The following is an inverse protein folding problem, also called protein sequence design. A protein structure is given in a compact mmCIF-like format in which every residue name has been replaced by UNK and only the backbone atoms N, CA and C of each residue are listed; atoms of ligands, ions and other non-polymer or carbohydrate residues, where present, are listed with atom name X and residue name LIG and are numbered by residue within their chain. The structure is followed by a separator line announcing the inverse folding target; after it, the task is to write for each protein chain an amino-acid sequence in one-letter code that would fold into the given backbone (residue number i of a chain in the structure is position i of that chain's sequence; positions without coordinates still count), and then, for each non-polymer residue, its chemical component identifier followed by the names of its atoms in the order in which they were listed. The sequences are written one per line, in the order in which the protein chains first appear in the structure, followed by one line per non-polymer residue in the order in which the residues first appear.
data_IF_839353749370
#
_entry.id   IF_839353749370
#
_cell.length_a   1.000
_cell.length_b   1.000
_cell.length_c   1.000
_cell.angle_alpha   90.00
_cell.angle_beta   90.00
_cell.angle_gamma   90.00
#
_symmetry.space_group_name_H-M   'P 1'
#
loop_
_entity.id
_entity.type
_entity.pdbx_description
1 polymer ?
#
# COMPACT_ATOMS: atom_id res chain seq x y z
N UNK A 1 -33.40 -30.10 -13.60
CA UNK A 1 -32.29 -30.69 -13.51
C UNK A 1 -31.45 -30.24 -14.93
N UNK A 2 -30.24 -28.98 -13.88
CA UNK A 2 -29.33 -28.30 -15.24
C UNK A 2 -30.14 -26.67 -15.76
N UNK A 3 -29.35 -25.67 -15.22
CA UNK A 3 -28.30 -25.15 -15.13
C UNK A 3 -28.10 -24.05 -14.37
N UNK A 4 -26.77 -23.51 -13.67
CA UNK A 4 -25.65 -23.47 -13.71
C UNK A 4 -25.54 -21.91 -13.64
N UNK A 5 -24.40 -21.04 -12.74
CA UNK A 5 -24.67 -19.96 -12.56
C UNK A 5 -23.66 -19.59 -11.76
N UNK A 6 -21.75 -19.83 -11.96
CA UNK A 6 -20.76 -18.91 -11.49
C UNK A 6 -20.64 -18.96 -9.95
N UNK A 7 -19.99 -19.36 -9.56
CA UNK A 7 -19.04 -19.01 -8.32
C UNK A 7 -17.59 -18.34 -8.81
N UNK A 8 -17.91 -17.27 -8.45
CA UNK A 8 -16.49 -16.52 -9.15
C UNK A 8 -15.01 -16.91 -8.70
N UNK A 9 -14.72 -17.56 -9.91
CA UNK A 9 -13.42 -17.69 -10.59
C UNK A 9 -12.77 -16.12 -10.72
N UNK A 10 -12.15 -15.36 -9.71
CA UNK A 10 -11.51 -14.31 -10.12
C UNK A 10 -10.48 -14.83 -11.01
N UNK A 11 -10.21 -14.22 -12.34
CA UNK A 11 -9.48 -14.57 -12.59
C UNK A 11 -7.74 -14.21 -12.25
N UNK A 12 -7.26 -14.82 -12.36
CA UNK A 12 -5.73 -14.28 -11.63
C UNK A 12 -4.82 -13.41 -12.27
N UNK A 13 -4.86 -13.41 -13.48
CA UNK A 13 -4.61 -12.37 -14.44
C UNK A 13 -5.29 -11.00 -14.31
N UNK A 14 -5.92 -10.86 -13.60
CA UNK A 14 -6.60 -9.48 -13.50
C UNK A 14 -5.86 -8.61 -12.25
N UNK A 15 -5.58 -9.55 -10.52
CA UNK A 15 -5.08 -9.32 -9.94
C UNK A 15 -3.59 -8.77 -10.07
N UNK A 16 -2.40 -9.57 -10.80
CA UNK A 16 -1.39 -9.70 -10.88
C UNK A 16 -1.47 -8.26 -11.60
N UNK A 17 -2.10 -7.73 -12.86
CA UNK A 17 -2.11 -6.71 -13.66
C UNK A 17 -2.47 -5.34 -12.67
N UNK A 18 -3.57 -5.61 -11.68
CA UNK A 18 -3.74 -4.38 -11.00
C UNK A 18 -2.80 -4.39 -9.92
N UNK A 19 -2.07 -5.11 -9.10
CA UNK A 19 -0.90 -4.74 -8.14
C UNK A 19 0.41 -3.95 -9.15
N UNK A 20 0.71 -4.95 -10.03
CA UNK A 20 1.91 -4.05 -10.74
C UNK A 20 1.34 -2.74 -11.21
N UNK A 21 0.55 -1.67 -11.66
CA UNK A 21 -0.54 -0.96 -12.25
C UNK A 21 0.12 -0.08 -10.61
N UNK A 22 -0.51 -0.92 -9.23
CA UNK A 22 -0.36 0.11 -8.36
C UNK A 22 1.20 0.68 -7.85
N UNK A 23 2.02 -0.20 -7.89
CA UNK A 23 3.27 0.01 -7.67
C UNK A 23 3.75 0.64 -8.83
N UNK A 24 3.59 0.92 -10.19
CA UNK A 24 4.32 1.57 -11.06
C UNK A 24 3.55 2.96 -10.27
N UNK A 25 2.26 3.06 -10.22
CA UNK A 25 1.62 4.57 -9.96
C UNK A 25 2.40 4.63 -8.70
N UNK A 26 2.37 4.15 -7.59
CA UNK A 26 3.15 4.66 -6.14
C UNK A 26 4.35 5.05 -6.64
N UNK A 27 5.39 4.45 -7.05
CA UNK A 27 6.53 4.32 -7.58
C UNK A 27 6.32 5.72 -8.20
N UNK A 28 5.85 6.38 -9.33
CA UNK A 28 5.74 7.77 -9.59
C UNK A 28 5.26 8.82 -8.48
N UNK A 29 4.67 8.53 -7.28
CA UNK A 29 4.12 9.36 -6.39
C UNK A 29 5.19 9.15 -5.65
N UNK A 30 6.08 8.62 -5.05
CA UNK A 30 7.40 8.54 -4.65
C UNK A 30 8.36 9.64 -4.90
N UNK A 31 8.64 9.37 -6.30
CA UNK A 31 9.67 9.99 -7.12
C UNK A 31 9.31 11.28 -6.68
N UNK A 32 8.09 11.87 -7.85
CA UNK A 32 7.29 12.89 -7.37
C UNK A 32 7.46 13.46 -5.96
N UNK A 33 7.68 12.81 -5.46
CA UNK A 33 7.88 13.69 -3.24
C UNK A 33 8.67 13.17 -2.72
N UNK A 34 9.44 12.60 -3.42
CA UNK A 34 10.42 12.28 -2.41
C UNK A 34 11.16 12.95 -2.04
N UNK A 35 11.83 14.14 -2.71
CA UNK A 35 12.29 15.87 -2.13
C UNK A 35 11.54 16.16 -0.69
N UNK A 36 10.16 16.27 -0.67
CA UNK A 36 9.48 16.44 0.42
C UNK A 36 9.45 15.75 1.10
N UNK A 37 9.58 14.26 1.17
CA UNK A 37 9.76 13.73 2.33
C UNK A 37 11.15 13.69 2.72
N UNK A 38 12.02 14.08 1.96
CA UNK A 38 13.38 14.39 2.41
C UNK A 38 13.40 15.47 3.36
N UNK A 39 12.82 16.42 3.34
CA UNK A 39 12.56 17.81 3.91
C UNK A 39 11.53 17.60 5.05
N UNK A 40 10.70 17.42 4.95
CA UNK A 40 9.48 17.09 6.04
C UNK A 40 9.13 15.59 6.85
N UNK A 41 10.30 14.67 6.27
CA UNK A 41 10.15 13.31 6.69
C UNK A 41 8.42 12.80 6.64
N UNK A 42 7.71 13.33 5.87
CA UNK A 42 6.34 12.72 5.46
C UNK A 42 6.12 12.69 3.88
N UNK A 43 5.25 11.71 3.22
CA UNK A 43 4.25 11.78 1.70
C UNK A 43 3.28 12.50 2.31
N UNK A 44 2.90 13.30 1.15
CA UNK A 44 1.69 13.88 1.69
C UNK A 44 0.22 13.21 1.49
N UNK A 45 -0.05 13.13 2.45
CA UNK A 45 -1.89 12.56 2.34
C UNK A 45 -3.18 13.07 1.83
N UNK A 46 -2.98 14.85 1.84
CA UNK A 46 -4.07 15.58 1.44
C UNK A 46 -3.55 16.05 0.34
N UNK A 47 -3.24 15.56 -0.71
CA UNK A 47 -2.71 15.81 -2.53
C UNK A 47 -4.28 16.41 -3.09
N UNK A 48 -4.11 17.93 -2.76
CA UNK A 48 -5.24 18.49 -3.72
C UNK A 48 -4.83 18.87 -5.08
N UNK A 49 -3.80 18.57 -5.52
CA UNK A 49 -3.18 18.19 -6.90
C UNK A 49 -2.12 17.38 -6.61
N UNK A 50 -2.38 15.84 -7.03
CA UNK A 50 -2.01 15.02 -7.19
C UNK A 50 -1.13 14.72 -8.66
N UNK A 51 0.18 14.40 -8.67
CA UNK A 51 0.84 14.65 -9.99
C UNK A 51 0.34 13.96 -11.31
N UNK A 52 0.27 14.99 -12.52
CA UNK A 52 -0.69 14.53 -13.28
C UNK A 52 -0.60 13.45 -13.76
N UNK A 53 0.36 12.56 -14.00
CA UNK A 53 1.57 11.32 -14.42
C UNK A 53 0.75 10.05 -13.51
N UNK A 54 0.00 10.30 -12.41
CA UNK A 54 -0.25 9.15 -11.46
C UNK A 54 -1.72 9.10 -11.81
N UNK A 55 -2.11 7.98 -12.10
CA UNK A 55 -3.20 7.18 -12.31
C UNK A 55 -4.09 6.28 -11.17
N UNK A 56 -5.03 7.05 -10.52
CA UNK A 56 -5.52 6.79 -9.02
C UNK A 56 -6.72 5.49 -9.33
N UNK A 57 -7.02 5.51 -10.07
CA UNK A 57 -7.69 4.17 -10.82
C UNK A 57 -8.03 2.53 -10.34
N UNK A 58 -6.63 2.72 -10.36
CA UNK A 58 -6.32 1.14 -9.70
C UNK A 58 -6.54 0.87 -8.55
N UNK A 59 -5.88 1.98 -7.35
CA UNK A 59 -5.84 2.32 -6.08
C UNK A 59 -7.87 2.32 -5.58
N UNK A 60 -8.29 3.16 -6.29
CA UNK A 60 -9.54 2.91 -6.28
C UNK A 60 -10.29 1.74 -6.22
N UNK A 61 -10.06 0.61 -7.01
CA UNK A 61 -10.56 -0.26 -7.62
C UNK A 61 -10.13 -1.36 -6.37
N UNK A 62 -8.88 -1.24 -5.74
CA UNK A 62 -8.14 -2.18 -5.01
C UNK A 62 -8.84 -1.88 -3.43
N UNK A 63 -8.99 -0.92 -2.96
CA UNK A 63 -9.65 0.39 -1.46
C UNK A 63 -11.11 -0.40 -1.51
N UNK A 64 -12.13 -0.59 -2.98
CA UNK A 64 -13.24 -1.14 -3.00
C UNK A 64 -13.46 -1.94 -2.67
N UNK A 65 -12.20 -2.91 -3.50
CA UNK A 65 -12.48 -4.71 -3.10
C UNK A 65 -12.10 -5.28 -1.41
N UNK A 66 -11.07 -3.91 -0.75
CA UNK A 66 -10.79 -4.27 0.58
C UNK A 66 -11.99 -3.88 1.39
N UNK A 67 -12.58 -2.92 1.15
CA UNK A 67 -13.65 -1.99 2.03
C UNK A 67 -12.58 -1.53 3.10
N UNK A 68 -11.27 -0.50 2.26
CA UNK A 68 -11.12 0.15 3.84
C UNK A 68 -11.23 1.40 2.74
N UNK A 69 -11.54 2.22 4.42
CA UNK A 69 -12.13 4.07 4.39
C UNK A 69 -11.04 5.11 4.42
N UNK A 70 -9.58 4.39 3.11
CA UNK A 70 -9.08 5.36 2.64
C UNK A 70 -9.17 5.90 1.47
N UNK A 71 -8.61 6.88 1.35
CA UNK A 71 -8.33 7.59 0.09
C UNK A 71 -7.07 7.01 -0.84
N UNK A 72 -6.97 6.95 -2.33
CA UNK A 72 -6.36 6.75 -3.06
C UNK A 72 -4.84 7.38 -2.46
N UNK A 73 -4.46 8.72 -2.41
CA UNK A 73 -3.38 8.90 -1.69
C UNK A 73 -2.65 8.86 -0.89
N UNK A 74 -3.89 8.46 0.36
CA UNK A 74 -3.64 8.01 1.17
C UNK A 74 -2.68 6.33 1.36
N UNK A 75 -3.44 5.46 0.16
CA UNK A 75 -2.26 4.48 -0.04
C UNK A 75 -1.45 4.70 -0.45
N UNK A 76 -0.83 5.33 -1.60
CA UNK A 76 -0.02 5.65 -2.35
C UNK A 76 1.23 6.35 -1.10
N UNK A 77 0.66 7.33 -0.53
CA UNK A 77 2.02 7.54 0.43
C UNK A 77 2.39 6.91 1.51
N UNK A 78 1.22 6.07 2.20
CA UNK A 78 1.85 4.83 2.87
C UNK A 78 2.44 3.82 2.72
N UNK A 79 2.00 3.38 1.12
CA UNK A 79 3.05 2.27 0.70
C UNK A 79 4.63 3.21 0.42
N UNK A 80 4.48 4.19 0.13
CA UNK A 80 6.06 4.94 -0.04
C UNK A 80 6.44 5.33 1.21
N UNK A 81 6.14 5.67 2.29
CA UNK A 81 6.94 6.16 4.07
C UNK A 81 7.16 4.47 4.38
N UNK A 82 6.16 3.56 4.27
CA UNK A 82 6.61 2.19 4.19
C UNK A 82 7.79 1.72 3.67
N UNK A 83 8.07 2.31 2.67
CA UNK A 83 9.40 1.41 1.55
C UNK A 83 10.90 2.10 1.90
N UNK A 84 10.36 3.88 2.48
CA UNK A 84 11.28 4.57 2.76
C UNK A 84 11.56 4.18 4.34
N UNK A 85 11.15 3.82 5.49
CA UNK A 85 11.09 3.33 6.96
C UNK A 85 11.86 2.20 6.74
N UNK A 86 11.82 1.38 5.42
CA UNK A 86 12.81 -0.15 5.46
C UNK A 86 13.38 -0.09 4.59
N UNK A 87 14.25 1.03 4.00
CA UNK A 87 15.14 1.82 3.45
C UNK A 87 14.91 1.07 1.98
N UNK A 88 14.38 0.58 1.57
CA UNK A 88 14.10 0.58 0.06
C UNK A 88 14.22 1.34 -1.33
N UNK A 89 14.39 2.74 -0.67
CA UNK A 89 14.39 3.84 -1.51
C UNK A 89 13.50 3.86 -2.80
N UNK A 90 12.42 3.20 -2.64
CA UNK A 90 10.89 3.18 -3.36
C UNK A 90 9.88 2.42 -2.57
N UNK A 91 8.47 2.99 -2.71
CA UNK A 91 7.64 2.40 -2.08
C UNK A 91 7.45 0.77 -1.67
N UNK A 92 6.94 0.16 -0.96
CA UNK A 92 6.64 -1.06 -0.35
C UNK A 92 5.84 -2.00 -1.59
N UNK A 93 5.91 -3.05 -2.42
CA UNK A 93 5.33 -3.36 -3.07
C UNK A 93 3.70 -3.42 -2.75
N UNK A 94 2.91 -3.87 -3.30
CA UNK A 94 1.20 -3.78 -2.70
C UNK A 94 1.25 -4.94 -2.56
N UNK A 95 1.70 -6.24 -3.28
CA UNK A 95 1.41 -7.62 -2.46
C UNK A 95 2.27 -7.69 -1.04
N UNK A 96 3.52 -7.04 -1.17
CA UNK A 96 4.03 -7.32 0.06
C UNK A 96 3.11 -6.85 1.33
N UNK A 97 2.57 -5.23 1.04
CA UNK A 97 1.84 -4.74 2.08
C UNK A 97 1.06 -5.98 2.51
N UNK A 98 -0.09 -6.07 1.77
CA UNK A 98 -1.09 -6.77 1.59
C UNK A 98 -0.84 -7.99 2.79
N UNK A 99 0.31 -9.14 2.79
CA UNK A 99 1.05 -9.80 3.24
C UNK A 99 0.97 -9.69 4.79
N UNK A 100 2.02 -8.20 4.69
CA UNK A 100 2.52 -7.98 5.78
C UNK A 100 1.20 -7.54 7.15
N UNK A 101 -0.13 -7.03 6.30
CA UNK A 101 -0.80 -6.69 6.98
C UNK A 101 -2.13 -8.17 7.41
N UNK A 102 -1.89 -9.17 6.88
CA UNK A 102 -2.51 -10.13 6.96
C UNK A 102 -1.81 -10.94 8.13
N UNK A 103 -0.43 -10.81 8.59
CA UNK A 103 0.29 -11.06 9.35
C UNK A 103 0.80 -12.57 9.10
N UNK A 104 1.05 -12.77 7.33
CA UNK A 104 1.40 -14.09 6.76
C UNK A 104 2.76 -13.60 6.84
N UNK A 105 3.63 -15.07 7.32
CA UNK A 105 4.88 -14.96 7.38
C UNK A 105 5.53 -15.22 6.17
N UNK A 106 5.03 -15.13 4.92
CA UNK A 106 6.42 -15.30 3.89
C UNK A 106 5.67 -14.34 2.72
N UNK A 107 7.00 -13.58 2.79
CA UNK A 107 7.02 -11.97 1.63
C UNK A 107 8.49 -12.34 1.05
N UNK A 108 7.66 -13.28 -0.64
CA UNK A 108 8.28 -13.69 -1.32
C UNK A 108 9.70 -12.43 -2.24
N UNK A 109 9.76 -11.32 -1.70
CA UNK A 109 10.19 -10.29 -2.58
C UNK A 109 11.41 -9.72 -2.14
N UNK A 110 12.04 -9.75 -3.12
CA UNK A 110 13.66 -9.52 -2.84
C UNK A 110 14.52 -8.17 -2.00
N UNK A 111 12.67 -7.54 -0.95
CA UNK A 111 13.19 -6.91 0.26
C UNK A 111 12.64 -7.11 1.52
N UNK A 112 12.95 -8.23 1.23
CA UNK A 112 13.03 -9.20 2.72
C UNK A 112 13.65 -9.13 3.81
N UNK A 113 15.14 -8.99 3.42
CA UNK A 113 16.00 -8.95 4.24
C UNK A 113 15.90 -7.28 5.04
N UNK A 114 15.54 -6.67 4.35
CA UNK A 114 15.36 -5.23 4.21
C UNK A 114 14.34 -4.77 4.96
N UNK A 115 12.79 -5.76 5.07
CA UNK A 115 12.53 -5.73 5.98
C UNK A 115 12.54 -6.46 7.61
N UNK A 116 13.29 -7.54 7.43
CA UNK A 116 13.67 -8.62 8.26
C UNK A 116 14.89 -7.63 9.41
N UNK A 117 15.51 -6.65 8.76
CA UNK A 117 16.71 -5.82 9.15
C UNK A 117 15.59 -4.01 10.19
N UNK A 118 14.89 -3.94 9.15
CA UNK A 118 14.13 -2.84 9.90
C UNK A 118 12.28 -3.34 10.29
N UNK A 119 12.48 -4.60 10.95
CA UNK A 119 11.32 -4.39 11.34
C UNK A 119 10.59 -3.87 12.63
N UNK A 120 11.41 -3.34 13.69
CA UNK A 120 10.71 -2.22 14.17
C UNK A 120 10.52 -1.18 13.86
N UNK A 121 10.87 -0.36 12.89
CA UNK A 121 10.63 0.32 12.01
C UNK A 121 9.01 0.11 11.40
N UNK A 122 9.34 -0.97 10.81
CA UNK A 122 7.82 -1.04 9.90
C UNK A 122 6.77 -1.60 10.71
N UNK A 123 6.86 -2.19 12.27
CA UNK A 123 5.32 -1.55 12.77
C UNK A 123 5.45 -0.87 13.32
N UNK A 124 6.17 -0.17 13.94
CA UNK A 124 5.59 1.19 14.52
C UNK A 124 5.29 2.30 13.19
N UNK A 125 5.63 1.84 12.49
CA UNK A 125 5.15 2.95 10.67
C UNK A 125 3.30 2.10 10.48
N UNK A 126 3.40 1.19 10.72
CA UNK A 126 2.05 0.17 10.36
C UNK A 126 0.90 0.31 11.35
N UNK A 127 1.64 0.53 13.07
CA UNK A 127 0.73 1.40 14.19
C UNK A 127 -0.12 2.49 14.02
N UNK A 128 0.50 3.24 12.83
CA UNK A 128 0.51 4.45 12.08
C UNK A 128 -1.59 4.81 12.01
N UNK A 129 -1.22 3.78 11.07
CA UNK A 129 -2.39 3.71 9.88
C UNK A 129 -3.70 2.45 10.38
N UNK A 130 -3.22 2.22 11.78
CA UNK A 130 -4.75 1.76 12.71
C UNK A 130 -5.22 2.54 13.46
N UNK A 131 -6.21 2.85 13.29
CA UNK A 131 -6.48 3.80 14.33
C UNK A 131 -6.75 3.43 16.00
N UNK A 132 -6.52 4.31 16.83
CA UNK A 132 -6.25 4.01 18.25
C UNK A 132 -7.42 3.36 18.50
N UNK A 133 -7.44 2.09 18.82
CA UNK A 133 -8.59 1.52 19.86
C UNK A 133 -8.84 2.73 20.94
N UNK A 134 -10.19 3.60 20.62
CA UNK A 134 -10.66 4.26 22.04
C UNK A 134 -10.80 3.56 23.14
N UNK A 135 -9.75 4.16 23.83
CA UNK A 135 -9.73 3.78 25.15
C UNK A 135 -10.95 3.90 25.80
N UNK A 136 -11.46 2.55 26.57
CA UNK A 136 -12.43 2.49 26.94
C UNK A 136 -12.39 3.60 28.47
N UNK A 137 -13.23 4.79 28.15
CA UNK A 137 -13.24 5.80 28.96
C UNK A 137 -12.68 5.76 30.35
N UNK A 138 -11.29 6.46 30.97
CA UNK A 138 -11.49 6.18 32.21
C UNK A 138 -11.96 7.11 32.86
#
# INVERSE_FOLDING_TARGET
MNQGGLHSRQNPIHLEKLYKDIDEQSSKFFQHYHQHYLDTNAFPEDACSHPPDVDLSTATILLGELKWDWTEIELLSRLSLLGAEVGINRPIPILDFLTLLEGKSIVWSTYCESYIANFASLIRCLQRFIPAEDEPGS
#
